data_IF_150210642858
#
_entry.id   IF_150210642858
#
_cell.length_a   1.000
_cell.length_b   1.000
_cell.length_c   1.000
_cell.angle_alpha   90.00
_cell.angle_beta   90.00
_cell.angle_gamma   90.00
#
_symmetry.space_group_name_H-M   'P 1'
#
loop_
_entity.id
_entity.type
_entity.pdbx_description
1 polymer ?
#
# COMPACT_ATOMS: atom_id res chain seq x y z
N UNK A 1 -14.85 1.53 -11.49
CA UNK A 1 -13.59 0.83 -11.20
C UNK A 1 -13.17 0.55 -10.30
N UNK A 2 -12.17 -0.33 -9.89
CA UNK A 2 -11.96 -1.13 -8.87
C UNK A 2 -10.39 -0.64 -8.48
N UNK A 3 -9.82 -0.45 -7.17
CA UNK A 3 -8.61 -0.23 -6.87
C UNK A 3 -8.02 -1.29 -5.90
N UNK A 4 -6.56 -1.93 -5.96
CA UNK A 4 -6.03 -2.40 -5.02
C UNK A 4 -5.22 -1.93 -4.32
N UNK A 5 -5.52 -2.05 -2.80
CA UNK A 5 -4.63 -1.19 -1.70
C UNK A 5 -3.33 -2.17 -1.63
N UNK A 6 -2.27 -1.95 -1.65
CA UNK A 6 -1.65 -3.12 -1.58
C UNK A 6 -0.37 -2.81 -0.15
N UNK A 7 0.47 -3.06 0.68
CA UNK A 7 1.29 -2.93 1.24
C UNK A 7 3.05 -3.94 0.64
N UNK A 8 3.71 -3.28 0.08
CA UNK A 8 4.64 -4.00 -0.58
C UNK A 8 5.90 -3.88 0.83
N UNK A 9 6.14 -5.04 0.59
CA UNK A 9 7.49 -5.43 1.52
C UNK A 9 8.16 -6.38 0.97
N UNK A 10 9.57 -5.65 0.79
CA UNK A 10 10.47 -5.97 0.91
C UNK A 10 11.49 -7.16 1.75
N UNK A 11 11.86 -8.63 1.50
CA UNK A 11 12.20 -9.25 2.71
C UNK A 11 13.92 -8.38 2.94
N UNK A 12 13.97 -8.88 3.94
CA UNK A 12 15.58 -8.39 4.09
C UNK A 12 16.83 -9.31 3.40
N UNK A 13 16.47 -10.40 3.48
CA UNK A 13 17.71 -11.46 2.58
C UNK A 13 17.01 -12.20 2.27
N UNK A 14 17.26 -13.08 1.78
CA UNK A 14 16.61 -15.09 1.46
C UNK A 14 16.12 -15.36 2.74
N UNK A 15 16.14 -15.52 4.02
CA UNK A 15 15.75 -16.32 5.27
C UNK A 15 15.31 -15.25 6.13
N UNK A 16 14.12 -14.12 5.38
CA UNK A 16 13.48 -14.06 5.96
C UNK A 16 12.35 -14.22 5.67
N UNK A 17 10.97 -14.72 6.68
CA UNK A 17 9.98 -15.36 6.32
C UNK A 17 8.75 -14.18 7.20
N UNK A 18 8.93 -13.01 7.12
CA UNK A 18 8.48 -12.12 7.36
C UNK A 18 7.08 -11.80 6.84
N UNK A 19 6.11 -11.57 7.08
CA UNK A 19 4.94 -10.96 6.66
C UNK A 19 4.25 -9.89 7.17
N UNK A 20 4.54 -8.56 7.59
CA UNK A 20 3.90 -7.86 8.37
C UNK A 20 2.45 -7.83 7.80
N UNK A 21 1.56 -7.39 8.37
CA UNK A 21 0.27 -7.00 8.92
C UNK A 21 0.11 -5.52 9.37
N UNK A 22 -0.89 -4.29 8.83
CA UNK A 22 -0.45 -2.91 9.21
C UNK A 22 -1.90 -3.37 10.44
N UNK A 23 -1.33 -2.65 10.77
CA UNK A 23 -2.46 -2.46 12.49
C UNK A 23 -3.89 -2.17 12.40
N UNK A 24 -3.65 -1.35 11.24
CA UNK A 24 -4.99 -0.36 11.00
C UNK A 24 -5.55 -1.61 9.97
N UNK A 25 -5.18 -2.16 9.27
CA UNK A 25 -6.10 -3.20 8.37
C UNK A 25 -6.06 -2.77 7.34
N UNK A 26 -5.40 -1.64 6.81
CA UNK A 26 -5.31 -1.61 5.85
C UNK A 26 -4.49 -2.14 4.69
N UNK A 27 -5.26 -2.56 3.48
CA UNK A 27 -4.60 -2.79 2.45
C UNK A 27 -4.04 -4.06 2.05
N UNK A 28 -3.65 -4.96 1.22
CA UNK A 28 -3.43 -6.64 1.34
C UNK A 28 -1.70 -6.44 1.42
N UNK A 29 -0.79 -7.40 2.01
CA UNK A 29 0.77 -7.38 1.91
C UNK A 29 1.20 -7.81 0.84
N UNK A 30 1.91 -7.30 -0.29
CA UNK A 30 2.62 -8.35 -1.00
C UNK A 30 4.15 -8.43 -0.59
N UNK A 31 5.12 -9.66 -0.67
CA UNK A 31 6.06 -9.24 -0.27
C UNK A 31 6.83 -9.94 -1.32
N UNK A 32 8.15 -8.76 -1.42
CA UNK A 32 9.08 -9.40 -2.45
C UNK A 32 10.24 -9.72 -2.10
N UNK A 33 10.95 -10.57 -2.88
CA UNK A 33 12.10 -11.24 -2.73
C UNK A 33 13.12 -9.99 -2.76
N UNK A 34 14.59 -10.14 -2.22
CA UNK A 34 15.37 -9.49 -2.52
C UNK A 34 15.82 -9.11 -3.91
N UNK A 35 15.46 -9.95 -4.97
CA UNK A 35 16.11 -10.02 -6.28
C UNK A 35 15.10 -9.38 -7.14
N UNK A 36 13.35 -9.09 -6.60
CA UNK A 36 12.16 -8.98 -7.58
C UNK A 36 12.33 -7.14 -7.50
N UNK A 37 12.36 -6.87 -8.94
CA UNK A 37 11.98 -5.28 -9.48
C UNK A 37 10.91 -4.78 -8.62
N UNK A 38 11.18 -3.80 -8.20
CA UNK A 38 10.48 -3.11 -7.99
C UNK A 38 9.24 -2.51 -8.15
N UNK A 39 8.02 -2.30 -7.62
CA UNK A 39 6.38 -1.89 -8.49
C UNK A 39 6.61 -0.86 -8.77
N UNK A 40 7.44 0.11 -8.68
CA UNK A 40 7.81 1.80 -9.48
C UNK A 40 8.50 1.58 -10.02
N UNK A 41 8.79 0.46 -11.04
CA UNK A 41 10.27 -0.03 -12.16
C UNK A 41 11.20 1.33 -11.47
N UNK A 42 11.30 2.14 -12.47
CA UNK A 42 12.72 3.05 -12.71
C UNK A 42 13.01 4.02 -11.33
N UNK A 43 11.98 4.11 -11.34
CA UNK A 43 11.51 5.38 -10.73
C UNK A 43 11.35 5.78 -8.89
N UNK A 44 11.22 4.28 -8.42
CA UNK A 44 11.37 4.37 -7.05
C UNK A 44 11.59 2.89 -6.83
N UNK A 45 11.78 2.99 -5.32
CA UNK A 45 12.36 1.47 -4.57
C UNK A 45 11.71 1.45 -3.59
N UNK A 46 11.37 -0.09 -3.10
CA UNK A 46 11.28 -0.96 -1.98
C UNK A 46 12.68 -1.19 -1.22
N UNK A 47 12.78 -0.88 -0.15
CA UNK A 47 14.33 -0.95 0.18
C UNK A 47 14.02 -2.08 1.15
N UNK A 48 15.03 -2.96 1.20
CA UNK A 48 14.63 -4.59 2.00
C UNK A 48 14.55 -4.25 3.40
N UNK A 49 13.72 -4.66 4.04
CA UNK A 49 12.77 -4.87 5.23
C UNK A 49 11.79 -3.34 5.21
N UNK A 50 11.82 -2.02 4.15
CA UNK A 50 10.89 -1.70 3.99
C UNK A 50 9.60 -2.17 3.79
N UNK A 51 8.36 -1.42 4.40
CA UNK A 51 7.02 -1.21 3.97
C UNK A 51 6.39 -0.58 3.23
N UNK A 52 6.03 -0.19 1.59
CA UNK A 52 5.50 1.04 1.36
C UNK A 52 3.81 0.64 0.59
N UNK A 53 2.77 1.55 1.13
CA UNK A 53 1.37 1.22 0.76
C UNK A 53 1.05 1.97 -0.32
N UNK A 54 0.43 1.41 -1.16
CA UNK A 54 0.62 1.49 -2.54
C UNK A 54 -1.21 1.58 -3.59
N UNK A 55 -1.22 2.04 -4.31
CA UNK A 55 -2.75 2.10 -5.19
C UNK A 55 -1.94 1.46 -6.47
N UNK A 56 -3.09 0.45 -6.99
CA UNK A 56 -2.27 -0.28 -7.55
C UNK A 56 -3.63 -1.06 -8.72
N UNK A 57 -3.84 -0.27 -9.61
CA UNK A 57 -4.31 -1.17 -10.62
C UNK A 57 -3.83 -0.83 -12.21
N UNK A 58 -4.54 -0.95 -13.47
CA UNK A 58 -4.15 -1.61 -14.44
C UNK A 58 -3.86 -0.25 -15.23
N UNK A 59 -3.74 0.92 -14.90
CA UNK A 59 -3.46 2.15 -15.39
C UNK A 59 -2.08 2.62 -14.66
N UNK A 60 -2.48 2.70 -12.88
CA UNK A 60 -1.32 3.82 -12.55
C UNK A 60 -0.92 2.48 -11.08
N UNK A 61 0.14 3.18 -10.53
CA UNK A 61 0.70 2.67 -8.99
C UNK A 61 1.33 4.06 -7.94
N UNK A 62 0.83 4.27 -7.36
CA UNK A 62 0.79 5.42 -6.40
C UNK A 62 1.68 5.08 -5.01
N UNK A 63 2.37 5.54 -4.50
CA UNK A 63 2.54 5.45 -3.03
C UNK A 63 1.77 6.45 -2.42
N UNK A 64 0.83 5.97 -1.41
CA UNK A 64 0.17 6.59 -0.39
C UNK A 64 0.37 6.31 0.79
N UNK A 65 0.22 7.37 1.63
CA UNK A 65 0.07 7.63 3.31
C UNK A 65 -0.71 8.18 3.62
N UNK A 66 -1.08 7.33 4.98
CA UNK A 66 -2.04 7.38 5.69
C UNK A 66 -2.36 8.29 6.76
N UNK A 67 -3.14 9.53 6.66
CA UNK A 67 -3.30 10.97 7.73
C UNK A 67 -4.33 10.62 8.10
N UNK A 68 -4.62 11.41 9.54
CA UNK A 68 -5.67 11.08 10.66
C UNK A 68 -6.46 12.31 10.39
N UNK A 69 -7.59 12.06 9.85
CA UNK A 69 -8.47 13.53 9.80
C UNK A 69 -8.76 13.98 10.36
N UNK A 70 -9.02 15.45 10.19
CA UNK A 70 -9.57 16.23 11.98
C UNK A 70 -10.61 16.12 12.44
N UNK A 71 -10.62 16.16 13.64
CA UNK A 71 -12.12 15.64 14.63
C UNK A 71 -13.15 16.81 13.85
N UNK A 72 -12.64 17.55 12.97
CA UNK A 72 -13.68 18.76 12.61
C UNK A 72 -14.35 18.49 11.40
N UNK A 73 -13.97 17.71 10.53
CA UNK A 73 -14.48 17.04 9.66
C UNK A 73 -15.42 15.84 9.15
N UNK A 74 -16.18 16.68 8.23
CA UNK A 74 -17.08 15.12 8.13
C UNK A 74 -17.70 15.11 6.70
N UNK A 75 -17.89 13.70 6.11
CA UNK A 75 -18.55 13.41 5.30
C UNK A 75 -19.70 13.18 4.66
N UNK A 76 -20.29 14.18 4.28
CA UNK A 76 -21.87 14.18 3.68
C UNK A 76 -22.02 13.75 2.57
N UNK A 77 -23.37 13.19 1.86
CA UNK A 77 -23.38 12.46 1.17
C UNK A 77 -25.21 12.53 1.39
N UNK A 78 -25.24 13.01 -0.09
CA UNK A 78 -27.00 12.46 -0.83
C UNK A 78 -27.42 12.00 -2.05
N UNK A 79 -28.15 10.42 -1.62
CA UNK A 79 -28.95 10.02 -2.14
C UNK A 79 -30.20 10.31 -2.54
N UNK A 80 -31.06 9.57 -3.09
CA UNK A 80 -32.12 10.29 -3.80
C UNK A 80 -33.15 9.73 -2.84
N UNK A 81 -32.50 9.05 -1.90
CA UNK A 81 -33.27 8.22 -0.76
C UNK A 81 -33.01 8.66 0.68
N UNK A 82 -32.06 9.67 0.67
CA UNK A 82 -31.42 10.06 1.75
C UNK A 82 -29.51 9.84 1.49
#
# INVERSE_FOLDING_TARGET
>A
MGIKILNYYRRKDMEDTARPRREDGIGETSVLLPQDKSPFSLFGQVEPGQEVLTLHNAMYRAPVFKHTPESTDFLVSRSKTG
#
